data_IF_904719428395
#
_entry.id   IF_904719428395
#
_cell.length_a   1.000
_cell.length_b   1.000
_cell.length_c   1.000
_cell.angle_alpha   90.00
_cell.angle_beta   90.00
_cell.angle_gamma   90.00
#
_symmetry.space_group_name_H-M   'P 1'
#
loop_
_entity.id
_entity.type
_entity.pdbx_description
1 polymer ?
#
# COMPACT_ATOMS: atom_id res chain seq x y z
N UNK A 1 8.60 2.81 1.17
CA UNK A 1 6.76 2.94 2.10
C UNK A 1 6.01 4.34 1.40
N UNK A 2 6.87 5.21 2.16
CA UNK A 2 6.31 6.36 2.30
C UNK A 2 4.92 6.95 0.88
N UNK A 3 6.16 6.66 -0.51
CA UNK A 3 5.12 6.53 -1.81
C UNK A 3 3.93 5.95 -2.14
N UNK A 4 4.22 4.71 -1.23
CA UNK A 4 2.94 4.08 -1.35
C UNK A 4 1.99 4.31 -0.72
N UNK A 5 2.07 4.74 0.72
CA UNK A 5 0.87 5.09 1.59
C UNK A 5 0.63 6.84 0.90
N UNK A 6 1.04 7.57 0.15
CA UNK A 6 0.56 8.60 -0.52
C UNK A 6 -0.03 8.41 -1.50
N UNK A 7 -0.10 7.12 -2.58
CA UNK A 7 -0.90 7.09 -3.49
C UNK A 7 -2.26 6.26 -2.48
N UNK A 8 -1.99 5.72 -1.82
CA UNK A 8 -2.93 5.11 -0.92
C UNK A 8 -4.03 6.29 -1.02
N UNK A 9 -3.22 6.97 -0.55
CA UNK A 9 -4.31 8.21 0.69
C UNK A 9 -5.23 8.75 -0.86
N UNK A 10 -3.86 8.71 -1.99
CA UNK A 10 -5.07 9.67 -2.74
C UNK A 10 -6.39 8.92 -3.26
N UNK A 11 -6.29 7.03 -3.46
CA UNK A 11 -7.13 6.59 -3.77
C UNK A 11 -7.37 6.74 -5.38
N UNK A 12 -6.16 6.87 -5.90
CA UNK A 12 -6.24 6.80 -7.69
C UNK A 12 -5.69 5.53 -7.74
N UNK A 13 -5.06 4.58 -6.94
CA UNK A 13 -4.62 3.51 -7.42
C UNK A 13 -5.06 2.21 -6.38
N UNK A 14 -5.52 1.08 -7.10
CA UNK A 14 -5.93 0.07 -6.06
C UNK A 14 -4.35 -0.46 -5.14
N UNK A 15 -4.50 -1.41 -4.13
CA UNK A 15 -3.53 -1.74 -3.40
C UNK A 15 -2.63 -2.81 -4.16
N UNK A 16 -3.28 -3.47 -4.96
CA UNK A 16 -2.39 -4.91 -6.21
C UNK A 16 -1.16 -3.35 -6.86
N UNK A 17 -2.01 -2.13 -7.67
CA UNK A 17 -1.61 -1.57 -8.71
C UNK A 17 -0.23 -0.42 -7.68
N UNK A 18 -0.38 -0.28 -6.35
CA UNK A 18 0.29 0.35 -5.45
C UNK A 18 1.41 -0.63 -5.34
N UNK A 19 1.31 -1.37 -4.97
CA UNK A 19 2.39 -2.44 -4.75
C UNK A 19 3.26 -2.91 -5.67
N UNK A 20 2.40 -3.13 -7.69
CA UNK A 20 3.56 -3.21 -8.17
C UNK A 20 4.22 -2.03 -8.73
N UNK A 21 3.40 -0.33 -8.37
CA UNK A 21 4.24 0.56 -8.72
C UNK A 21 5.56 1.06 -7.84
N UNK A 22 5.48 0.33 -6.92
CA UNK A 22 6.75 0.83 -5.64
C UNK A 22 7.77 -0.11 -5.73
N UNK A 23 7.62 -1.40 -6.84
CA UNK A 23 8.30 -2.19 -6.95
C UNK A 23 8.54 -3.53 -5.87
N UNK A 24 7.47 -4.06 -5.85
CA UNK A 24 6.84 -5.07 -4.82
C UNK A 24 6.59 -6.43 -5.99
N UNK A 25 7.41 -7.22 -5.97
CA UNK A 25 6.25 -8.77 -6.59
C UNK A 25 5.41 -9.02 -6.75
N UNK A 26 4.86 -8.72 -5.42
CA UNK A 26 3.87 -9.58 -4.81
C UNK A 26 3.07 -8.92 -4.16
N UNK A 27 1.63 -8.38 -4.41
CA UNK A 27 0.78 -7.64 -3.44
C UNK A 27 0.86 -8.50 -1.93
N UNK A 28 0.41 -9.47 -1.61
CA UNK A 28 0.36 -10.17 -0.27
C UNK A 28 1.95 -9.61 0.07
N UNK A 29 3.00 -9.65 -0.26
CA UNK A 29 4.14 -9.13 0.63
C UNK A 29 4.44 -7.68 0.77
N UNK A 30 3.57 -6.78 -0.18
CA UNK A 30 3.40 -5.81 -0.17
C UNK A 30 2.58 -5.14 1.39
N UNK A 31 1.41 -5.72 1.11
CA UNK A 31 0.66 -5.83 2.35
C UNK A 31 1.52 -6.31 3.80
N UNK A 32 2.16 -6.91 3.80
CA UNK A 32 2.83 -7.52 5.71
C UNK A 32 3.84 -6.03 5.49
N UNK A 33 4.41 -5.97 4.58
CA UNK A 33 5.72 -5.10 4.66
C UNK A 33 5.12 -3.80 5.11
N UNK A 34 4.04 -3.45 4.49
CA UNK A 34 3.00 -2.04 4.62
C UNK A 34 3.10 -1.94 6.52
N UNK A 35 2.16 -3.36 6.89
CA UNK A 35 1.29 -3.32 8.50
C UNK A 35 2.49 -3.08 9.09
N UNK A 36 3.83 -3.74 8.71
CA UNK A 36 4.60 -4.17 9.83
C UNK A 36 5.28 -2.62 9.98
N UNK A 37 5.44 -1.37 9.01
CA UNK A 37 5.52 -0.27 9.04
C UNK A 37 4.98 0.83 9.33
N UNK A 38 3.51 0.57 9.27
CA UNK A 38 2.67 1.69 9.40
C UNK A 38 1.31 1.30 10.52
N UNK A 39 1.59 -0.31 11.06
CA UNK A 39 0.58 -0.96 11.84
C UNK A 39 -0.83 -0.73 11.42
N UNK A 40 -1.38 -1.08 9.98
CA UNK A 40 -2.69 -1.14 9.68
C UNK A 40 -2.49 -1.62 7.77
N UNK A 41 -3.17 -1.99 7.38
CA UNK A 41 -3.22 -2.68 6.15
C UNK A 41 -3.51 -1.76 4.89
N UNK A 42 -2.36 -1.68 4.24
CA UNK A 42 -2.55 -1.05 3.32
C UNK A 42 -4.22 -0.63 2.47
N UNK A 43 -4.79 -1.46 2.46
CA UNK A 43 -6.71 -1.49 2.05
C UNK A 43 -7.10 -0.51 3.26
N UNK A 44 -6.77 -0.08 4.27
CA UNK A 44 -7.32 0.53 5.23
C UNK A 44 -7.19 2.30 5.08
N UNK A 45 -6.26 2.30 4.38
CA UNK A 45 -5.22 4.07 4.45
C UNK A 45 -6.53 4.37 3.32
N UNK A 46 -6.68 5.55 3.69
CA UNK A 46 -7.95 6.68 2.81
C UNK A 46 -9.08 6.08 3.34
N UNK A 47 -9.14 5.17 3.64
CA UNK A 47 -10.96 4.47 3.75
C UNK A 47 -11.48 4.66 5.73
N UNK A 48 -11.88 6.37 5.65
CA UNK A 48 -11.84 6.36 6.16
C UNK A 48 -13.27 7.37 6.65
#
# INVERSE_FOLDING_TARGET
LAKAKRLLESRSMSVSEVAYDVGFSAPSYFTKCFKDEYGMLPGEVGNV
#
